data_IF_006765017819
#
_entry.id   IF_006765017819
#
_cell.length_a   1.000
_cell.length_b   1.000
_cell.length_c   1.000
_cell.angle_alpha   90.00
_cell.angle_beta   90.00
_cell.angle_gamma   90.00
#
_symmetry.space_group_name_H-M   'P 1'
#
loop_
_entity.id
_entity.type
_entity.pdbx_description
1 polymer ?
#
# COMPACT_ATOMS: atom_id res chain seq x y z
N UNK A 1 26.14 -18.75 -17.14
CA UNK A 1 26.01 -16.94 -17.11
C UNK A 1 27.10 -16.33 -17.16
N UNK A 2 27.38 -15.75 -17.75
CA UNK A 2 28.57 -14.80 -17.81
C UNK A 2 28.46 -13.40 -16.38
N UNK A 3 29.51 -13.46 -15.69
CA UNK A 3 29.11 -12.03 -15.18
C UNK A 3 30.79 -11.51 -14.78
N UNK A 4 30.69 -10.20 -14.46
CA UNK A 4 31.43 -9.64 -13.94
C UNK A 4 31.97 -9.46 -12.18
N UNK A 5 33.33 -9.74 -12.17
CA UNK A 5 33.50 -9.66 -11.07
C UNK A 5 33.25 -8.50 -9.98
N UNK A 6 33.12 -7.39 -10.27
CA UNK A 6 33.52 -6.15 -10.05
C UNK A 6 31.55 -6.23 -9.01
N UNK A 7 31.74 -5.58 -7.78
CA UNK A 7 30.16 -6.00 -6.78
C UNK A 7 29.34 -4.85 -7.23
N UNK A 8 29.95 -3.59 -7.90
CA UNK A 8 28.88 -2.80 -8.76
C UNK A 8 28.29 -2.66 -10.03
N UNK A 9 29.05 -3.88 -11.16
CA UNK A 9 28.42 -3.86 -11.93
C UNK A 9 27.58 -4.61 -12.41
N UNK A 10 26.35 -4.23 -12.75
CA UNK A 10 24.91 -4.89 -12.87
C UNK A 10 24.88 -4.90 -14.49
N UNK A 11 25.76 -5.37 -15.35
CA UNK A 11 25.64 -5.52 -16.61
C UNK A 11 24.55 -6.56 -16.91
N UNK A 12 23.71 -6.08 -17.35
CA UNK A 12 23.16 -7.33 -18.27
C UNK A 12 23.34 -7.62 -19.47
N UNK A 13 22.36 -8.12 -20.65
CA UNK A 13 22.99 -8.13 -22.26
C UNK A 13 22.56 -6.75 -22.32
N UNK A 14 21.81 -5.66 -21.93
CA UNK A 14 21.20 -4.72 -22.34
C UNK A 14 21.57 -3.19 -21.93
N UNK A 15 22.36 -3.57 -20.86
CA UNK A 15 23.16 -2.02 -20.04
C UNK A 15 24.71 -1.79 -19.81
N UNK A 16 25.18 -0.76 -19.92
CA UNK A 16 26.76 -0.99 -20.62
C UNK A 16 27.26 -0.71 -19.30
N UNK A 17 28.27 -1.50 -19.48
CA UNK A 17 29.03 -1.72 -17.79
C UNK A 17 29.27 -0.61 -17.64
N UNK A 18 29.94 -0.64 -16.00
CA UNK A 18 30.66 0.06 -14.72
C UNK A 18 31.58 0.95 -15.30
N UNK A 19 32.57 0.66 -15.97
CA UNK A 19 33.56 0.73 -16.89
C UNK A 19 33.20 1.94 -18.32
N UNK A 20 32.22 1.71 -18.40
CA UNK A 20 31.85 2.62 -19.95
C UNK A 20 31.92 2.40 -21.05
N UNK A 21 31.93 0.84 -21.38
CA UNK A 21 31.86 -0.50 -22.18
C UNK A 21 31.24 -0.62 -22.75
N UNK A 22 30.60 -0.44 -23.96
CA UNK A 22 29.45 -0.60 -24.81
C UNK A 22 28.82 -1.98 -25.02
N UNK A 23 30.27 -2.67 -25.57
CA UNK A 23 30.19 -3.86 -25.77
C UNK A 23 30.63 -4.89 -24.43
N UNK A 24 30.08 -5.92 -23.71
CA UNK A 24 30.71 -6.75 -23.00
C UNK A 24 31.51 -7.84 -23.23
N UNK A 25 32.14 -7.84 -24.60
CA UNK A 25 33.29 -8.77 -25.06
C UNK A 25 34.67 -7.68 -25.07
N UNK A 26 34.11 -6.91 -25.18
CA UNK A 26 35.20 -5.40 -24.61
C UNK A 26 35.70 -5.32 -23.50
N UNK A 27 35.04 -5.60 -22.40
CA UNK A 27 35.52 -5.64 -21.08
C UNK A 27 36.26 -6.75 -20.50
N UNK A 28 37.55 -6.46 -19.88
CA UNK A 28 38.83 -6.71 -19.58
C UNK A 28 38.68 -7.82 -18.56
N UNK A 29 37.28 -7.23 -17.71
CA UNK A 29 37.03 -7.81 -16.39
C UNK A 29 35.78 -8.86 -16.86
N UNK A 30 35.23 -8.87 -17.64
CA UNK A 30 34.55 -9.93 -18.52
C UNK A 30 35.03 -11.83 -18.76
N UNK A 31 34.67 -12.20 -17.77
CA UNK A 31 35.09 -14.19 -17.51
C UNK A 31 33.85 -14.62 -17.86
N UNK A 32 34.46 -15.72 -18.65
CA UNK A 32 32.94 -16.69 -18.93
C UNK A 32 33.68 -17.78 -17.67
N UNK A 33 32.31 -17.91 -17.00
CA UNK A 33 32.46 -19.19 -15.54
C UNK A 33 31.93 -20.40 -16.56
N UNK A 34 33.42 -21.33 -16.20
CA UNK A 34 33.28 -22.49 -16.80
C UNK A 34 32.27 -23.33 -15.80
N UNK A 35 31.63 -23.92 -16.47
CA UNK A 35 30.63 -24.88 -15.19
C UNK A 35 31.29 -25.37 -14.13
N UNK A 36 31.28 -24.90 -13.25
CA UNK A 36 31.64 -25.82 -11.58
C UNK A 36 30.35 -26.66 -11.32
N UNK A 37 31.17 -27.83 -10.87
CA UNK A 37 30.04 -29.25 -10.95
C UNK A 37 29.82 -28.52 -9.56
N UNK A 38 28.79 -28.96 -9.14
CA UNK A 38 27.95 -28.62 -7.71
C UNK A 38 28.28 -29.50 -7.01
N UNK A 39 29.61 -29.13 -6.16
CA UNK A 39 29.71 -29.88 -4.81
C UNK A 39 28.78 -29.95 -4.19
N UNK A 40 27.91 -30.82 -3.52
CA UNK A 40 26.70 -31.23 -2.21
C UNK A 40 27.52 -31.48 -1.20
N UNK A 41 27.15 -30.81 0.53
CA UNK A 41 26.00 -30.14 0.81
C UNK A 41 27.16 -29.86 2.16
N UNK A 42 26.27 -28.97 2.86
CA UNK A 42 25.90 -29.21 4.17
C UNK A 42 24.07 -29.39 4.18
N UNK A 43 23.41 -30.27 5.72
CA UNK A 43 22.25 -30.92 5.10
C UNK A 43 21.16 -29.35 5.39
N UNK A 44 20.43 -28.93 4.58
CA UNK A 44 19.49 -27.78 4.56
C UNK A 44 18.62 -27.75 4.21
N UNK A 45 17.49 -28.21 5.11
CA UNK A 45 16.19 -28.54 5.18
C UNK A 45 15.52 -27.08 4.90
N UNK A 46 15.87 -26.03 3.77
CA UNK A 46 15.25 -24.78 3.71
C UNK A 46 14.42 -24.84 2.76
N UNK A 47 13.36 -24.84 3.40
CA UNK A 47 11.94 -24.41 2.86
C UNK A 47 12.34 -22.90 2.12
N UNK A 48 12.34 -23.26 0.64
CA UNK A 48 12.16 -22.01 -0.07
C UNK A 48 11.15 -21.53 -0.07
N UNK A 49 10.62 -20.15 0.66
CA UNK A 49 9.08 -19.56 0.55
C UNK A 49 8.96 -18.80 -0.33
N UNK A 50 7.55 -18.74 -0.72
CA UNK A 50 7.20 -17.93 -1.94
C UNK A 50 7.14 -16.29 -1.72
N UNK A 51 7.95 -15.69 -1.08
CA UNK A 51 7.76 -14.50 -0.14
C UNK A 51 9.08 -13.74 0.32
N UNK A 52 9.15 -12.50 0.58
CA UNK A 52 10.18 -12.00 0.65
C UNK A 52 10.55 -11.48 2.05
N UNK A 53 9.64 -11.35 2.57
CA UNK A 53 9.31 -10.44 3.03
C UNK A 53 8.73 -8.69 3.05
N UNK A 54 9.04 -8.08 1.97
CA UNK A 54 9.19 -7.03 1.77
C UNK A 54 7.81 -6.50 1.00
N UNK A 55 7.87 -5.69 0.64
CA UNK A 55 6.53 -5.25 -0.47
C UNK A 55 6.22 -6.13 -1.63
N UNK A 56 5.13 -6.25 -1.55
CA UNK A 56 4.13 -7.45 -3.14
C UNK A 56 4.12 -6.61 -3.98
N UNK A 57 4.73 -7.00 -5.42
CA UNK A 57 4.28 -6.59 -6.75
C UNK A 57 2.77 -7.40 -7.25
N UNK A 58 2.39 -6.98 -8.27
CA UNK A 58 1.29 -7.21 -8.86
C UNK A 58 1.22 -8.49 -9.08
N UNK A 59 1.78 -9.51 -9.30
CA UNK A 59 2.47 -11.03 -9.42
C UNK A 59 2.30 -11.87 -8.22
N UNK A 60 2.42 -11.06 -6.85
CA UNK A 60 2.49 -12.00 -5.76
C UNK A 60 0.77 -12.05 -5.25
N UNK A 61 0.28 -11.11 -5.96
CA UNK A 61 -1.23 -11.32 -5.92
C UNK A 61 -1.95 -12.65 -5.54
N UNK A 62 -1.63 -13.23 -6.69
CA UNK A 62 -2.17 -14.56 -6.84
C UNK A 62 -2.04 -15.83 -5.64
N UNK A 63 -0.53 -15.46 -5.02
CA UNK A 63 -0.47 -15.90 -3.56
C UNK A 63 -1.11 -15.36 -2.33
N UNK A 64 -1.65 -14.56 -2.50
CA UNK A 64 -2.20 -14.02 -0.91
C UNK A 64 -3.55 -14.36 -1.28
N UNK A 65 -4.09 -14.01 -2.71
CA UNK A 65 -5.86 -14.65 -3.01
C UNK A 65 -5.99 -15.70 -3.40
N UNK A 66 -4.92 -16.87 -3.17
CA UNK A 66 -5.04 -18.77 -3.37
C UNK A 66 -5.98 -19.04 -1.79
N UNK A 67 -5.65 -18.02 -0.72
CA UNK A 67 -5.88 -18.35 0.79
C UNK A 67 -7.28 -18.00 0.89
N UNK A 68 -7.33 -16.37 0.77
CA UNK A 68 -8.78 -15.75 1.09
C UNK A 68 -8.27 -14.52 0.00
N UNK A 69 -9.49 -14.03 -0.77
CA UNK A 69 -9.73 -12.95 -1.07
C UNK A 69 -9.57 -11.61 -0.87
N UNK A 70 -8.11 -10.66 -0.39
CA UNK A 70 -7.87 -10.25 0.13
C UNK A 70 -8.56 -8.92 -0.35
N UNK A 71 -8.83 -8.18 0.53
CA UNK A 71 -9.12 -6.43 0.44
C UNK A 71 -8.12 -5.38 -0.21
N UNK A 72 -8.30 -5.13 -0.79
CA UNK A 72 -7.03 -3.86 -1.64
C UNK A 72 -7.84 -2.65 -0.75
N UNK A 73 -6.71 -1.91 -0.49
CA UNK A 73 -6.72 -0.53 0.47
C UNK A 73 -5.96 0.27 -0.57
N UNK A 74 -6.31 0.83 -1.05
CA UNK A 74 -5.85 2.40 -1.99
C UNK A 74 -5.38 3.28 -1.27
N UNK A 75 -4.47 3.60 -1.18
CA UNK A 75 -3.98 5.50 -0.47
C UNK A 75 -3.78 6.08 -1.75
N UNK A 76 -4.78 6.97 -1.83
CA UNK A 76 -4.85 8.10 -2.78
C UNK A 76 -4.62 9.58 -2.23
N UNK A 77 -3.22 10.42 -2.84
CA UNK A 77 -3.42 11.64 -2.29
C UNK A 77 -1.52 12.59 -3.22
N UNK A 78 -2.05 13.11 -2.89
CA UNK A 78 -0.53 14.39 -3.40
C UNK A 78 0.80 13.87 -2.98
N UNK A 79 1.62 14.29 -3.20
CA UNK A 79 3.27 13.64 -2.60
C UNK A 79 2.78 14.73 -1.32
N UNK A 80 3.87 13.87 -0.57
CA UNK A 80 4.06 14.78 0.94
C UNK A 80 2.65 14.79 1.59
N UNK A 81 1.69 14.28 1.60
CA UNK A 81 0.48 14.15 2.20
C UNK A 81 0.33 13.32 2.80
N UNK A 82 1.35 12.59 3.06
CA UNK A 82 1.36 11.53 4.53
C UNK A 82 1.06 10.31 4.43
N UNK A 83 0.96 9.59 3.47
CA UNK A 83 0.45 8.07 2.86
C UNK A 83 1.54 6.73 3.48
N UNK A 84 2.70 7.38 3.24
CA UNK A 84 3.46 6.43 4.06
C UNK A 84 3.75 6.74 5.17
N UNK A 85 3.47 7.61 6.07
CA UNK A 85 3.23 7.48 7.25
C UNK A 85 2.22 6.94 7.82
N UNK A 86 0.69 7.07 7.40
CA UNK A 86 -0.06 6.44 8.03
C UNK A 86 -0.10 5.24 7.85
N UNK A 87 0.57 4.12 6.85
CA UNK A 87 1.11 2.62 6.72
C UNK A 87 2.00 2.48 8.19
N UNK A 88 2.97 4.01 8.38
CA UNK A 88 4.22 3.50 9.42
C UNK A 88 3.28 3.31 10.74
N UNK A 89 2.11 4.54 11.03
CA UNK A 89 1.83 4.22 11.92
C UNK A 89 0.89 3.25 12.17
N UNK A 90 -0.13 2.92 11.42
CA UNK A 90 -1.04 1.46 11.24
C UNK A 90 -0.17 0.15 12.38
N UNK A 91 1.20 0.62 11.54
CA UNK A 91 2.01 -0.75 11.45
C UNK A 91 3.00 -0.59 13.46
N UNK A 92 3.31 0.62 13.75
CA UNK A 92 3.85 0.65 15.12
C UNK A 92 2.10 0.58 16.12
N UNK A 93 1.18 1.34 15.81
CA UNK A 93 -0.31 0.99 16.97
C UNK A 93 -0.52 -0.33 16.96
N UNK A 94 -0.01 -1.56 15.75
CA UNK A 94 -0.82 -2.79 15.27
C UNK A 94 0.76 -3.75 16.64
N UNK A 95 1.32 -3.14 16.50
CA UNK A 95 2.59 -3.86 17.21
C UNK A 95 2.36 -3.40 18.80
N UNK A 96 1.47 -2.25 19.52
CA UNK A 96 1.24 -1.59 20.40
C UNK A 96 -0.41 -2.27 21.36
N UNK A 97 -0.58 -3.62 20.09
CA UNK A 97 -2.20 -3.79 20.45
C UNK A 97 -2.74 -2.80 20.18
N UNK A 98 -2.96 -1.61 19.88
CA UNK A 98 -3.74 -0.64 20.03
C UNK A 98 -5.04 -1.04 18.88
N UNK A 99 -4.44 -1.77 17.61
CA UNK A 99 -5.19 -2.01 16.29
C UNK A 99 -5.98 -3.08 16.33
N UNK A 100 -6.04 -4.13 17.38
CA UNK A 100 -6.63 -5.18 17.84
C UNK A 100 -7.85 -5.46 18.67
N UNK A 101 -8.59 -5.69 18.19
CA UNK A 101 -10.04 -6.13 19.13
C UNK A 101 -10.39 -7.36 19.13
N UNK A 102 -10.81 -7.88 20.29
CA UNK A 102 -11.91 -9.24 20.44
C UNK A 102 -11.91 -10.08 19.28
N UNK A 103 -13.08 -9.18 18.35
CA UNK A 103 -13.48 -9.13 17.47
C UNK A 103 -12.44 -9.55 15.88
N UNK A 104 -11.39 -8.85 16.37
CA UNK A 104 -10.59 -9.42 15.27
C UNK A 104 -8.98 -8.82 15.56
N UNK A 105 -8.37 -10.03 15.40
CA UNK A 105 -7.46 -10.27 16.18
C UNK A 105 -6.17 -10.60 15.08
N UNK A 106 -4.83 -9.24 15.76
CA UNK A 106 -4.03 -10.21 13.99
C UNK A 106 -3.33 -11.33 13.71
N UNK A 107 -3.02 -11.90 13.13
CA UNK A 107 -2.64 -13.09 12.70
C UNK A 107 -1.66 -13.29 11.64
N UNK A 108 -1.32 -12.67 10.70
CA UNK A 108 0.17 -12.83 10.27
C UNK A 108 0.26 -11.68 8.97
N UNK A 109 1.33 -11.94 8.69
CA UNK A 109 1.54 -10.96 7.48
C UNK A 109 2.77 -11.47 6.69
N UNK A 110 2.66 -11.29 5.28
CA UNK A 110 3.06 -11.86 4.29
C UNK A 110 4.64 -10.70 4.05
N UNK A 111 4.45 -9.49 4.29
CA UNK A 111 5.40 -8.56 4.11
C UNK A 111 5.94 -7.50 5.39
N UNK A 112 6.14 -8.07 6.64
CA UNK A 112 5.90 -7.41 7.72
C UNK A 112 7.43 -7.07 7.96
N UNK A 113 8.80 -7.40 6.98
CA UNK A 113 9.74 -6.49 6.14
C UNK A 113 9.51 -5.55 6.07
N UNK A 114 8.48 -5.43 5.30
CA UNK A 114 8.57 -4.20 4.12
C UNK A 114 7.61 -3.33 4.91
N UNK A 115 6.99 -3.72 5.96
CA UNK A 115 6.29 -2.68 7.28
C UNK A 115 6.78 -2.13 8.15
N UNK A 116 8.20 -3.06 8.50
CA UNK A 116 9.27 -2.61 9.81
C UNK A 116 10.32 -1.53 8.57
N UNK A 117 10.53 -1.54 7.42
CA UNK A 117 10.90 -0.74 6.59
C UNK A 117 10.42 0.59 6.67
N UNK A 118 8.94 1.25 6.56
CA UNK A 118 8.01 1.90 6.59
C UNK A 118 8.40 2.62 8.13
N UNK A 119 7.95 1.94 8.93
CA UNK A 119 7.99 2.11 10.05
C UNK A 119 9.75 2.33 10.80
N UNK A 120 10.58 1.79 10.37
CA UNK A 120 11.43 2.15 11.00
C UNK A 120 11.82 3.99 11.10
N UNK A 121 12.01 4.69 10.28
CA UNK A 121 12.14 5.80 10.33
C UNK A 121 11.35 6.32 11.45
N UNK A 122 10.05 6.10 11.69
CA UNK A 122 9.41 6.91 12.51
C UNK A 122 9.71 6.39 14.46
N UNK A 123 10.48 5.52 14.35
CA UNK A 123 11.06 4.84 15.63
C UNK A 123 12.01 5.87 16.09
N UNK A 124 12.47 6.17 17.71
CA UNK A 124 13.86 6.56 18.04
C UNK A 124 15.04 5.10 17.91
N UNK A 125 15.73 6.03 17.95
CA UNK A 125 17.24 4.91 17.94
C UNK A 125 17.79 5.69 18.53
N UNK A 126 18.85 5.48 19.01
CA UNK A 126 20.13 5.83 19.90
C UNK A 126 20.94 6.70 18.58
N UNK A 127 20.82 8.36 18.81
CA UNK A 127 21.60 8.97 17.79
C UNK A 127 20.97 9.62 16.37
N UNK A 128 19.53 9.01 16.64
CA UNK A 128 18.76 9.42 15.36
C UNK A 128 17.68 9.76 15.96
N UNK A 129 17.15 10.52 15.80
CA UNK A 129 15.56 11.26 16.08
C UNK A 129 14.73 10.29 15.40
N UNK A 130 13.40 10.30 15.33
CA UNK A 130 12.20 9.84 14.91
C UNK A 130 12.46 10.57 13.51
N UNK A 131 11.92 10.49 12.05
CA UNK A 131 11.60 11.44 11.11
C UNK A 131 10.94 10.47 10.18
N UNK A 132 10.51 10.89 9.18
CA UNK A 132 8.94 11.07 7.79
C UNK A 132 10.07 10.20 7.24
N UNK A 133 9.09 8.88 6.70
CA UNK A 133 9.82 8.35 5.93
C UNK A 133 9.57 8.88 4.46
N UNK A 134 10.95 8.49 3.74
CA UNK A 134 11.50 9.04 2.84
C UNK A 134 9.82 9.34 1.47
N UNK A 135 9.98 9.96 0.80
CA UNK A 135 9.07 9.88 -0.72
C UNK A 135 9.17 8.64 -1.32
N UNK A 136 8.35 7.95 -1.36
CA UNK A 136 7.57 6.61 -2.15
C UNK A 136 8.17 6.88 -2.98
N UNK A 137 9.74 6.05 -4.08
CA UNK A 137 9.95 7.35 -4.84
C UNK A 137 9.60 6.63 -6.68
N UNK A 138 9.22 7.47 -7.76
CA UNK A 138 8.91 7.55 -8.86
C UNK A 138 9.36 6.47 -9.63
N UNK A 139 10.20 5.91 -9.34
CA UNK A 139 11.17 5.14 -9.71
C UNK A 139 10.85 3.76 -10.81
N UNK A 140 11.41 3.63 -11.68
CA UNK A 140 11.26 2.49 -12.86
C UNK A 140 10.10 1.04 -12.69
N UNK A 141 9.68 0.89 -11.52
CA UNK A 141 9.08 0.17 -11.45
C UNK A 141 7.27 0.49 -11.54
N UNK A 142 6.66 0.16 -12.72
CA UNK A 142 5.68 0.64 -12.72
C UNK A 142 3.97 0.49 -11.98
N UNK A 143 4.23 -0.90 -10.49
CA UNK A 143 3.47 -1.52 -10.07
C UNK A 143 3.67 -0.82 -8.29
N UNK A 144 2.35 -0.41 -8.16
CA UNK A 144 2.55 -0.16 -6.60
C UNK A 144 2.75 -1.01 -5.83
N UNK A 145 3.83 -0.57 -4.58
CA UNK A 145 3.80 -1.62 -3.54
C UNK A 145 2.75 -2.02 -2.71
N UNK A 146 2.54 -3.28 -2.47
CA UNK A 146 1.40 -3.63 -1.53
C UNK A 146 2.33 -4.20 -0.26
N UNK A 147 1.50 -4.25 0.77
CA UNK A 147 1.59 -3.97 2.15
C UNK A 147 0.27 -5.11 2.74
N UNK A 148 0.44 -6.61 3.01
CA UNK A 148 0.03 -7.33 3.34
C UNK A 148 -0.13 -7.38 4.86
N UNK A 149 -1.52 -7.03 5.75
CA UNK A 149 -2.28 -7.75 7.11
C UNK A 149 -2.84 -8.24 7.39
N UNK A 150 -3.02 -9.82 7.91
CA UNK A 150 -3.66 -11.18 7.81
C UNK A 150 -4.87 -10.78 9.30
N UNK A 151 -5.94 -10.99 9.72
CA UNK A 151 -6.70 -10.69 10.83
C UNK A 151 -7.44 -12.22 11.11
N UNK A 152 -7.30 -12.44 12.55
CA UNK A 152 -8.74 -13.54 12.70
C UNK A 152 -9.81 -12.76 13.39
N UNK A 153 -11.04 -13.47 12.71
CA UNK A 153 -12.05 -12.77 13.52
C UNK A 153 -12.77 -14.08 14.01
N UNK A 154 -13.62 -13.63 15.39
CA UNK A 154 -14.50 -14.37 16.47
C UNK A 154 -14.91 -15.66 15.82
N UNK A 155 -15.25 -15.42 14.91
CA UNK A 155 -15.48 -16.85 13.62
C UNK A 155 -14.32 -17.52 13.30
N UNK A 156 -13.30 -17.55 13.72
CA UNK A 156 -12.28 -17.95 12.81
C UNK A 156 -11.89 -17.61 11.65
N UNK A 157 -12.99 -17.02 10.97
CA UNK A 157 -12.66 -16.99 9.41
C UNK A 157 -11.44 -15.67 9.26
N UNK A 158 -10.41 -15.84 8.44
CA UNK A 158 -9.50 -14.71 7.69
C UNK A 158 -9.84 -13.65 6.81
N UNK A 159 -9.39 -12.43 7.39
CA UNK A 159 -9.67 -11.46 6.68
C UNK A 159 -8.35 -10.47 6.21
N UNK A 160 -7.94 -11.10 5.14
CA UNK A 160 -6.38 -10.23 4.52
C UNK A 160 -6.55 -8.99 3.84
N UNK A 161 -5.78 -7.96 4.54
CA UNK A 161 -6.08 -6.87 3.96
C UNK A 161 -4.43 -5.94 3.14
N UNK A 162 -4.53 -5.47 1.80
CA UNK A 162 -3.32 -5.46 1.11
C UNK A 162 -3.70 -3.77 1.08
N UNK A 163 -2.41 -3.28 1.31
CA UNK A 163 -2.22 -1.68 1.29
C UNK A 163 -1.73 -1.56 0.31
N UNK A 164 -1.88 -0.67 -0.55
CA UNK A 164 -1.28 -0.07 -1.64
C UNK A 164 -0.56 1.14 -1.89
N UNK A 165 0.28 1.31 -1.39
CA UNK A 165 1.56 2.09 -1.40
C UNK A 165 1.93 3.10 -3.04
N UNK A 166 1.86 3.72 -3.53
CA UNK A 166 2.35 4.59 -4.50
C UNK A 166 2.76 6.20 -4.44
N UNK A 167 3.82 6.55 -5.22
CA UNK A 167 4.13 7.97 -5.37
C UNK A 167 2.69 8.87 -5.13
N UNK A 168 3.23 9.98 -4.60
CA UNK A 168 1.99 11.10 -5.07
C UNK A 168 1.80 11.70 -6.42
N UNK A 169 2.67 12.06 -7.12
CA UNK A 169 3.21 12.50 -8.69
C UNK A 169 2.31 11.60 -9.41
N UNK A 170 2.18 10.07 -9.13
CA UNK A 170 1.61 9.58 -10.16
C UNK A 170 0.02 9.72 -9.96
N UNK A 171 -0.42 10.13 -8.82
CA UNK A 171 -1.81 10.64 -8.58
C UNK A 171 -2.21 12.13 -9.46
N UNK A 172 -0.96 12.77 -8.92
CA UNK A 172 -1.25 14.12 -9.83
C UNK A 172 -1.13 14.41 -11.29
N UNK A 173 -0.54 13.31 -11.82
CA UNK A 173 0.07 12.82 -13.41
C UNK A 173 -2.20 12.10 -13.66
N UNK A 174 -2.50 11.09 -13.15
CA UNK A 174 -3.61 10.63 -13.33
C UNK A 174 -4.81 11.54 -13.27
N UNK A 175 -4.74 12.22 -12.38
CA UNK A 175 -5.96 13.36 -11.97
C UNK A 175 -5.84 14.36 -12.85
N UNK A 176 -4.87 14.89 -13.57
CA UNK A 176 -4.59 15.57 -15.31
C UNK A 176 -5.07 14.80 -16.24
N UNK A 177 -4.85 13.57 -16.19
CA UNK A 177 -4.55 12.99 -17.65
C UNK A 177 -4.83 11.40 -17.30
N UNK A 178 -5.91 10.55 -17.46
CA UNK A 178 -5.89 9.02 -16.75
C UNK A 178 -4.80 8.26 -17.93
N UNK A 179 -4.83 8.78 -19.15
CA UNK A 179 -4.22 7.97 -19.95
C UNK A 179 -3.08 8.12 -19.61
N UNK A 180 -2.07 8.93 -18.97
CA UNK A 180 -0.64 9.23 -18.48
C UNK A 180 0.26 8.22 -18.80
N UNK A 181 1.25 7.60 -19.29
CA UNK A 181 2.18 6.60 -19.43
C UNK A 181 2.77 6.26 -17.63
N UNK A 182 2.91 7.20 -16.81
CA UNK A 182 3.63 7.36 -15.75
C UNK A 182 2.43 6.95 -14.57
N UNK A 183 1.31 7.40 -15.14
CA UNK A 183 0.57 7.30 -14.22
C UNK A 183 -0.25 6.00 -13.78
N UNK A 184 0.16 4.68 -14.35
CA UNK A 184 -0.21 3.50 -14.67
C UNK A 184 -0.45 2.76 -13.12
N UNK A 185 0.39 2.95 -12.43
CA UNK A 185 0.00 2.00 -10.77
C UNK A 185 -0.97 3.11 -10.47
N UNK A 186 -1.08 4.44 -10.15
CA UNK A 186 -2.19 5.20 -9.92
C UNK A 186 -3.78 4.73 -10.48
N UNK A 187 -3.79 4.91 -11.41
CA UNK A 187 -4.62 4.12 -12.31
C UNK A 187 -5.04 2.47 -12.45
N UNK A 188 -3.94 1.91 -12.03
CA UNK A 188 -4.17 0.64 -11.03
C UNK A 188 -4.98 0.33 -9.82
N UNK A 189 -4.29 1.01 -9.13
CA UNK A 189 -4.64 1.04 -7.30
C UNK A 189 -6.49 1.74 -7.83
N UNK A 190 -6.41 2.70 -8.62
CA UNK A 190 -8.16 3.52 -8.73
C UNK A 190 -8.57 2.01 -9.09
N UNK A 191 -8.33 1.62 -9.88
CA UNK A 191 -9.26 0.37 -10.76
C UNK A 191 -9.65 -1.18 -10.07
N UNK A 192 -8.13 -1.29 -9.27
CA UNK A 192 -8.96 -2.46 -8.15
C UNK A 192 -9.06 -2.20 -6.60
N UNK A 193 -8.63 -1.13 -5.97
CA UNK A 193 -8.49 -1.13 -4.83
C UNK A 193 -10.50 -0.91 -4.54
N UNK A 194 -10.70 -2.17 -3.50
CA UNK A 194 -11.87 -2.18 -2.36
C UNK A 194 -12.61 -1.31 -1.87
N UNK A 195 -11.31 -0.29 -1.28
CA UNK A 195 -11.42 0.83 -0.22
C UNK A 195 -10.65 1.79 -0.64
N UNK A 196 -10.87 3.07 -1.11
CA UNK A 196 -9.77 3.86 -1.70
C UNK A 196 -9.85 5.32 -0.17
N UNK A 197 -8.46 5.75 0.51
CA UNK A 197 -8.39 6.34 1.41
C UNK A 197 -8.14 7.69 0.65
N UNK A 198 -8.85 8.81 0.70
CA UNK A 198 -8.27 9.93 -0.46
C UNK A 198 -8.15 10.73 0.72
N UNK A 199 -6.47 11.24 0.61
CA UNK A 199 -5.92 11.79 1.49
C UNK A 199 -5.86 12.84 1.18
N UNK A 200 -6.55 13.98 2.31
CA UNK A 200 -6.61 15.79 2.12
C UNK A 200 -5.14 16.24 3.39
N UNK A 201 -3.79 17.07 2.94
CA UNK A 201 -3.01 17.53 3.29
C UNK A 201 -3.61 19.04 4.07
N UNK A 202 -4.09 18.38 5.13
CA UNK A 202 -3.75 19.96 6.21
C UNK A 202 -2.76 21.23 5.90
N UNK A 203 -1.80 20.41 5.63
CA UNK A 203 -0.47 21.69 6.14
C UNK A 203 -0.49 22.04 4.77
N UNK A 204 -0.48 21.23 3.51
CA UNK A 204 -0.64 22.26 2.19
C UNK A 204 -1.99 23.33 1.82
N UNK A 205 -2.94 22.71 2.50
CA UNK A 205 -4.43 23.56 3.00
C UNK A 205 -4.56 24.89 3.33
N UNK A 206 -3.26 25.05 4.63
CA UNK A 206 -3.41 25.58 5.12
C UNK A 206 -1.86 27.13 4.98
N UNK A 207 -0.95 26.17 4.09
CA UNK A 207 0.20 26.69 3.26
C UNK A 207 -0.04 28.06 2.66
N UNK A 208 1.42 28.73 2.25
CA UNK A 208 1.30 30.01 1.02
C UNK A 208 0.72 29.28 -0.54
N UNK A 209 1.17 28.05 -0.65
CA UNK A 209 -0.22 27.35 -1.99
C UNK A 209 -1.41 27.03 -1.55
N UNK A 210 -2.05 27.01 -0.85
CA UNK A 210 -3.30 26.54 -0.27
C UNK A 210 -4.33 27.10 -1.55
N UNK A 211 -4.37 27.79 -2.56
CA UNK A 211 -4.91 27.70 -3.36
C UNK A 211 -4.45 26.60 -4.74
N UNK A 212 -3.42 26.41 -4.96
CA UNK A 212 -3.13 25.20 -5.79
C UNK A 212 -3.39 23.88 -5.04
N UNK A 213 -3.01 23.76 -3.86
CA UNK A 213 -3.46 22.48 -3.52
C UNK A 213 -4.43 21.91 -3.32
N UNK A 214 -5.99 23.06 -3.34
CA UNK A 214 -6.93 22.99 -2.83
C UNK A 214 -7.44 22.64 -4.49
N UNK A 215 -6.87 23.15 -5.43
CA UNK A 215 -7.34 22.40 -6.95
C UNK A 215 -6.75 21.36 -7.46
N UNK A 216 -5.73 21.06 -6.95
CA UNK A 216 -5.36 19.51 -6.93
C UNK A 216 -6.03 18.92 -6.41
N UNK A 217 -6.17 19.26 -5.02
CA UNK A 217 -7.18 17.77 -4.61
C UNK A 217 -8.42 17.68 -4.89
N UNK A 218 -8.89 18.35 -5.72
CA UNK A 218 -10.42 18.94 -6.39
C UNK A 218 -10.68 17.88 -7.76
N UNK A 219 -9.16 18.04 -8.35
CA UNK A 219 -9.15 17.59 -9.74
C UNK A 219 -8.86 15.62 -9.33
N UNK A 220 -8.54 15.60 -8.29
CA UNK A 220 -8.25 14.09 -8.18
C UNK A 220 -9.26 13.61 -7.18
N UNK A 221 -9.87 14.14 -6.64
CA UNK A 221 -11.24 13.81 -5.39
C UNK A 221 -12.22 13.67 -6.45
N UNK A 222 -12.83 14.65 -7.34
CA UNK A 222 -13.35 13.65 -8.51
C UNK A 222 -12.80 12.80 -9.52
N UNK A 223 -11.87 12.27 -9.82
CA UNK A 223 -11.09 11.38 -10.66
C UNK A 223 -11.27 9.87 -9.64
N UNK A 224 -10.69 10.38 -8.19
CA UNK A 224 -11.01 9.03 -7.14
C UNK A 224 -12.31 8.48 -7.14
N UNK A 225 -13.50 9.56 -6.85
CA UNK A 225 -15.07 9.37 -6.66
C UNK A 225 -15.45 8.87 -7.76
N UNK A 226 -15.49 9.31 -9.17
CA UNK A 226 -15.60 8.38 -10.22
C UNK A 226 -14.95 7.22 -10.67
N UNK A 227 -14.15 6.92 -10.30
CA UNK A 227 -13.24 5.49 -10.52
C UNK A 227 -14.17 4.61 -9.30
N UNK A 228 -14.24 5.09 -7.73
CA UNK A 228 -14.41 3.95 -7.00
C UNK A 228 -15.35 3.68 -7.09
N UNK A 229 -16.76 4.11 -8.40
CA UNK A 229 -18.07 3.16 -9.09
C UNK A 229 -18.66 2.87 -8.14
N UNK A 230 -18.95 3.56 -6.80
CA UNK A 230 -19.82 2.73 -5.62
C UNK A 230 -18.75 1.97 -4.42
N UNK A 231 -17.87 1.60 -4.53
CA UNK A 231 -16.83 1.10 -3.81
C UNK A 231 -16.76 2.30 -2.86
N UNK A 232 -16.09 1.40 -1.30
CA UNK A 232 -15.69 2.35 0.07
C UNK A 232 -14.90 3.44 -0.48
N UNK A 233 -15.28 4.61 0.14
CA UNK A 233 -14.62 5.77 -0.34
C UNK A 233 -14.40 6.48 1.27
N UNK A 234 -13.37 6.88 1.71
CA UNK A 234 -12.91 7.76 2.85
C UNK A 234 -12.29 8.76 2.43
N UNK A 235 -12.86 10.16 3.33
CA UNK A 235 -12.34 11.20 3.10
C UNK A 235 -11.06 11.09 4.60
N UNK A 236 -9.73 11.31 4.39
CA UNK A 236 -8.53 10.98 5.62
C UNK A 236 -7.52 12.49 5.56
N UNK A 237 -8.26 13.26 6.65
CA UNK A 237 -7.47 14.39 6.87
C UNK A 237 -6.03 14.33 7.82
N UNK A 238 -4.55 14.17 7.05
CA UNK A 238 -4.02 13.91 7.01
C UNK A 238 -3.33 15.61 8.02
N UNK A 239 -2.31 15.63 8.91
CA UNK A 239 -1.76 16.93 9.75
C UNK A 239 -2.29 16.75 10.31
N UNK A 240 -3.55 16.38 11.49
CA UNK A 240 -4.73 17.26 11.94
C UNK A 240 -4.24 18.46 12.79
N UNK A 241 -3.26 17.82 13.47
CA UNK A 241 -2.53 19.31 14.25
C UNK A 241 -2.65 20.81 13.98
N UNK A 242 -2.77 20.82 11.97
CA UNK A 242 -2.57 21.67 11.38
C UNK A 242 -4.01 22.17 11.52
N UNK A 243 -4.70 23.44 11.72
CA UNK A 243 -5.41 24.27 11.54
C UNK A 243 -5.49 24.66 9.61
N UNK A 244 -6.89 24.17 9.23
CA UNK A 244 -7.38 25.08 8.00
C UNK A 244 -8.40 25.67 8.33
N UNK A 245 -8.66 27.03 7.55
CA UNK A 245 -9.63 27.69 7.34
C UNK A 245 -11.16 26.99 7.10
N UNK A 246 -12.23 27.15 8.22
CA UNK A 246 -13.62 26.27 7.68
C UNK A 246 -14.23 26.25 5.83
N UNK A 247 -14.14 27.79 5.77
CA UNK A 247 -14.45 27.69 4.45
C UNK A 247 -13.66 27.02 3.33
N UNK A 248 -12.35 26.26 3.70
CA UNK A 248 -11.52 25.65 2.72
C UNK A 248 -12.11 24.36 2.87
N UNK A 249 -12.33 24.22 4.00
CA UNK A 249 -12.72 22.38 4.54
C UNK A 249 -14.15 21.92 4.00
N UNK A 250 -14.82 23.21 3.69
CA UNK A 250 -16.49 23.14 3.46
C UNK A 250 -15.73 22.60 1.75
N UNK A 251 -14.97 23.46 0.66
CA UNK A 251 -14.63 23.49 -0.67
C UNK A 251 -14.21 22.28 -0.85
N UNK A 252 -12.96 21.31 0.11
CA UNK A 252 -13.22 19.91 0.11
C UNK A 252 -14.30 18.88 -0.17
N UNK A 253 -14.94 19.11 1.34
CA UNK A 253 -15.84 18.39 1.46
C UNK A 253 -16.79 18.01 0.55
N UNK A 254 -17.35 19.65 -0.50
CA UNK A 254 -17.87 19.56 -1.85
C UNK A 254 -17.61 18.81 -2.53
N UNK A 255 -15.93 18.94 -2.80
CA UNK A 255 -15.62 18.25 -4.20
C UNK A 255 -15.69 16.64 -4.18
N UNK A 256 -15.77 15.90 -2.46
CA UNK A 256 -16.21 14.50 -2.56
C UNK A 256 -17.14 14.74 -2.50
N UNK A 257 -17.94 15.04 -1.73
CA UNK A 257 -19.76 15.37 -1.98
C UNK A 257 -20.45 14.92 -2.71
N UNK A 258 -20.18 15.83 -3.67
CA UNK A 258 -20.80 15.83 -4.99
C UNK A 258 -21.04 14.84 -5.57
N UNK A 259 -20.15 13.49 -5.37
CA UNK A 259 -20.40 12.32 -6.46
C UNK A 259 -20.62 10.72 -5.54
N UNK A 260 -21.08 11.31 -4.03
CA UNK A 260 -21.48 10.07 -2.93
C UNK A 260 -21.87 10.49 -2.33
N UNK A 261 -23.05 9.94 -1.73
CA UNK A 261 -24.03 10.51 -0.33
C UNK A 261 -23.01 10.29 0.94
N UNK A 262 -22.64 11.34 1.48
CA UNK A 262 -21.91 10.88 2.63
C UNK A 262 -20.76 9.64 3.21
N UNK A 263 -19.87 10.90 2.11
CA UNK A 263 -18.53 10.21 2.63
C UNK A 263 -17.86 10.11 4.15
N UNK A 264 -17.99 8.98 4.72
CA UNK A 264 -16.78 9.05 6.04
C UNK A 264 -15.51 9.90 6.13
N UNK A 265 -15.74 10.75 7.03
CA UNK A 265 -14.25 11.14 7.47
C UNK A 265 -13.54 10.99 8.65
N UNK A 266 -12.47 11.00 8.42
CA UNK A 266 -11.23 10.73 9.29
C UNK A 266 -10.29 12.05 9.56
N UNK A 267 -9.81 12.62 10.75
CA UNK A 267 -8.82 13.54 11.21
C UNK A 267 -7.95 12.48 11.59
N UNK A 268 -6.06 12.30 10.96
CA UNK A 268 -5.32 11.46 11.22
C UNK A 268 -4.03 12.79 11.55
N UNK A 269 -3.82 12.21 12.66
CA UNK A 269 -2.36 13.01 13.49
C UNK A 269 -1.09 12.47 14.01
N UNK A 270 -0.27 12.63 13.75
CA UNK A 270 1.14 11.93 14.70
C UNK A 270 1.27 12.71 16.04
N UNK A 271 1.10 14.15 15.69
CA UNK A 271 1.25 15.10 17.07
C UNK A 271 0.00 14.99 17.69
N UNK A 272 -0.11 15.07 18.66
CA UNK A 272 -1.44 15.23 19.77
C UNK A 272 -1.74 16.65 19.42
N UNK A 273 -3.20 16.54 19.39
CA UNK A 273 -4.19 18.20 19.46
C UNK A 273 -4.95 18.31 20.27
N UNK A 274 -4.08 18.84 21.42
CA UNK A 274 -4.83 18.93 22.71
C UNK A 274 -4.83 17.74 23.70
N UNK A 275 -6.05 17.24 24.61
CA UNK A 275 -5.86 16.17 25.07
C UNK A 275 -6.63 15.22 24.02
N UNK A 276 -6.31 15.02 22.91
CA UNK A 276 -6.98 13.73 22.71
C UNK A 276 -5.56 13.29 21.86
N UNK A 277 -5.38 12.09 22.29
CA UNK A 277 -4.36 10.32 21.81
C UNK A 277 -4.48 10.93 20.29
N UNK A 278 -3.31 10.82 19.81
CA UNK A 278 -2.76 11.29 18.39
C UNK A 278 -3.20 9.86 17.86
N UNK A 279 -3.24 8.27 18.28
CA UNK A 279 -3.57 6.84 18.10
C UNK A 279 -5.01 6.79 17.99
N UNK A 280 -6.48 7.78 18.34
CA UNK A 280 -7.72 7.61 18.67
C UNK A 280 -8.17 7.50 16.91
N UNK A 281 -7.67 8.46 16.35
CA UNK A 281 -7.77 8.80 14.42
C UNK A 281 -7.59 7.91 13.56
N UNK A 282 -6.51 7.39 13.79
CA UNK A 282 -6.04 5.88 13.19
C UNK A 282 -6.56 4.90 14.22
N UNK A 283 -6.95 4.59 14.81
CA UNK A 283 -7.77 3.63 15.36
C UNK A 283 -9.57 3.38 14.47
N UNK A 284 -9.73 5.04 14.94
CA UNK A 284 -11.57 4.99 13.96
C UNK A 284 -11.14 4.66 12.70
N UNK A 285 -9.60 4.81 11.58
CA UNK A 285 -9.88 4.78 10.48
C UNK A 285 -9.54 3.27 10.13
N UNK A 286 -8.37 2.66 10.58
CA UNK A 286 -8.94 1.25 10.93
C UNK A 286 -9.62 0.09 11.18
N UNK A 287 -10.17 0.96 11.49
CA UNK A 287 -11.48 -0.10 12.28
C UNK A 287 -12.48 0.30 10.91
N UNK A 288 -12.64 1.30 10.81
CA UNK A 288 -13.28 1.65 9.81
C UNK A 288 -13.05 0.41 8.51
N UNK A 289 -11.69 0.70 8.12
CA UNK A 289 -11.17 -0.05 6.75
C UNK A 289 -11.28 -1.53 6.85
N UNK A 290 -10.81 -2.02 8.26
CA UNK A 290 -11.25 -3.31 9.00
C UNK A 290 -12.95 -3.79 8.74
N UNK A 291 -13.56 -2.85 8.96
CA UNK A 291 -15.42 -3.44 8.59
C UNK A 291 -15.75 -3.47 7.85
N UNK A 292 -15.30 -3.40 6.17
CA UNK A 292 -15.41 -3.77 4.99
C UNK A 292 -15.68 -4.83 4.74
N UNK A 293 -16.57 -5.09 3.72
CA UNK A 293 -17.39 -6.21 3.11
C UNK A 293 -17.23 -6.05 1.93
N UNK A 294 -16.73 -7.07 1.37
CA UNK A 294 -17.32 -6.66 0.01
C UNK A 294 -18.71 -6.94 -0.35
N UNK A 295 -19.31 -6.30 -1.30
CA UNK A 295 -20.22 -6.55 -2.10
C UNK A 295 -20.48 -8.19 -2.20
N UNK A 296 -21.09 -9.13 -1.68
CA UNK A 296 -21.14 -10.50 -2.33
C UNK A 296 -22.20 -10.25 -3.16
N UNK A 297 -21.90 -11.40 -4.12
CA UNK A 297 -23.76 -12.41 -4.25
C UNK A 297 -23.68 -13.70 -3.68
N UNK A 298 -25.38 -12.99 -2.78
CA UNK A 298 -25.67 -14.62 -2.43
C UNK A 298 -25.75 -15.37 -3.51
N UNK A 299 -25.05 -16.47 -3.59
CA UNK A 299 -25.14 -17.66 -4.20
C UNK A 299 -26.11 -18.36 -3.61
N UNK A 300 -27.02 -18.85 -4.45
CA UNK A 300 -28.33 -19.79 -3.44
C UNK A 300 -27.40 -21.27 -3.27
N UNK A 301 -28.04 -21.58 -2.28
CA UNK A 301 -27.54 -22.58 -1.27
C UNK A 301 -27.85 -23.77 -1.99
N UNK A 302 -26.53 -24.36 -2.98
CA UNK A 302 -27.12 -25.66 -4.06
C UNK A 302 -26.78 -26.54 -3.30
N UNK A 303 -28.44 -27.04 -2.43
CA UNK A 303 -28.42 -28.46 -2.36
C UNK A 303 -28.05 -29.54 -2.89
N UNK A 304 -26.59 -29.77 -2.60
CA UNK A 304 -25.98 -31.25 -3.58
C UNK A 304 -27.28 -32.31 -3.78
N UNK A 305 -28.05 -32.38 -4.47
CA UNK A 305 -28.99 -33.39 -4.66
C UNK A 305 -28.17 -34.17 -5.33
N UNK A 306 -27.29 -35.29 -5.21
CA UNK A 306 -26.71 -36.14 -6.05
C UNK A 306 -25.13 -36.44 -5.47
N UNK A 307 -25.13 -37.78 -5.51
CA UNK A 307 -24.28 -38.89 -5.42
C UNK A 307 -23.04 -38.25 -5.90
N UNK A 308 -22.27 -36.83 -6.35
CA UNK A 308 -21.46 -36.62 -6.83
C UNK A 308 -20.24 -36.55 -6.26
N UNK A 309 -19.27 -37.28 -6.25
CA UNK A 309 -17.96 -37.37 -5.67
C UNK A 309 -17.01 -36.00 -5.59
N UNK A 310 -17.39 -34.82 -6.69
CA UNK A 310 -16.48 -34.10 -6.72
C UNK A 310 -16.95 -33.11 -5.98
N UNK A 311 -17.62 -32.56 -5.52
CA UNK A 311 -19.22 -31.91 -4.50
C UNK A 311 -18.77 -31.96 -3.14
N UNK A 312 -17.60 -33.22 -2.50
CA UNK A 312 -17.39 -33.36 -1.22
C UNK A 312 -16.99 -32.50 -0.62
N UNK A 313 -15.68 -31.10 -1.55
CA UNK A 313 -15.44 -30.68 -0.66
C UNK A 313 -16.06 -29.28 -0.13
N UNK A 314 -17.13 -29.70 1.12
CA UNK A 314 -18.03 -28.40 1.69
C UNK A 314 -16.92 -27.74 2.49
N UNK A 315 -16.89 -26.50 3.01
CA UNK A 315 -16.00 -26.09 3.88
C UNK A 315 -16.47 -26.25 5.46
N UNK A 316 -15.24 -26.77 6.17
CA UNK A 316 -14.76 -26.45 7.44
C UNK A 316 -13.61 -25.18 7.31
#
# INVERSE_FOLDING_TARGET
MDRCPQPNCFADDNTTCTLGHIRLDMCPEWKRVSKIEATASPGDDQMLLPWSGLAMGESDLNFVSGKVKPITVGIVGPESAGKTTILGAFYLLLGRGALTTDANQFSNSYTLAGWEAVATYLRWKPGQLPSFPPHTPSGAARAPGMLHLGFRREDGSLRDLLFADAPGEWFQKWAVNEQAVDAEGARWIARHADVTLLIADRQALAGPKKGAARNDFQLLAQRAVTEARGRRLALVWTKGDVDVAPAMEAQIRKAVASASSSVPEFTVSVSPRGEIDAAEGFRELFGWVLCTKRMGVDLPATEASGHDPFFRFDRR
#
